data_IF_904623233287
#
_entry.id   IF_904623233287
#
_cell.length_a   1.000
_cell.length_b   1.000
_cell.length_c   1.000
_cell.angle_alpha   90.00
_cell.angle_beta   90.00
_cell.angle_gamma   90.00
#
_symmetry.space_group_name_H-M   'P 1'
#
loop_
_entity.id
_entity.type
_entity.pdbx_description
1 polymer ?
#
# COMPACT_ATOMS: atom_id res chain seq x y z
N UNK A 1 -5.82 24.37 -17.86
CA UNK A 1 -6.59 24.16 -16.68
C UNK A 1 -6.77 23.20 -16.22
N UNK A 2 -6.28 22.43 -14.85
CA UNK A 2 -5.91 21.06 -14.35
C UNK A 2 -6.86 21.04 -13.51
N UNK A 3 -8.45 21.22 -14.05
CA UNK A 3 -9.65 20.98 -13.37
C UNK A 3 -9.90 19.84 -14.05
N UNK A 4 -9.77 18.26 -13.45
CA UNK A 4 -9.86 17.00 -14.22
C UNK A 4 -8.88 16.22 -14.14
N UNK A 5 -7.72 16.47 -14.43
CA UNK A 5 -6.78 14.93 -14.03
C UNK A 5 -6.39 14.91 -12.67
N UNK A 6 -6.80 13.19 -12.49
CA UNK A 6 -6.67 12.81 -11.40
C UNK A 6 -5.40 12.57 -10.87
N UNK A 7 -4.72 13.69 -9.84
CA UNK A 7 -3.27 13.24 -9.28
C UNK A 7 -2.42 12.47 -8.73
N UNK A 8 -3.80 12.03 -8.22
CA UNK A 8 -3.80 10.65 -7.25
C UNK A 8 -4.68 9.69 -7.10
N UNK A 9 -4.66 8.43 -6.84
CA UNK A 9 -5.56 7.50 -7.26
C UNK A 9 -5.65 6.57 -5.87
N UNK A 10 -6.34 5.93 -5.37
CA UNK A 10 -6.49 5.03 -4.48
C UNK A 10 -7.20 4.05 -4.35
N UNK A 11 -6.40 2.86 -4.13
CA UNK A 11 -7.15 1.72 -4.45
C UNK A 11 -7.21 1.05 -2.90
N UNK A 12 -8.41 0.28 -2.66
CA UNK A 12 -7.93 -0.48 -1.26
C UNK A 12 -8.16 -1.85 -1.65
N UNK A 13 -7.29 -2.67 -1.26
CA UNK A 13 -7.05 -4.19 -1.19
C UNK A 13 -7.25 -5.28 -0.01
N UNK A 14 -8.06 -5.74 -0.35
CA UNK A 14 -8.58 -6.67 1.07
C UNK A 14 -7.49 -7.78 1.40
N UNK A 15 -7.75 -8.06 2.33
CA UNK A 15 -6.22 -9.57 2.95
C UNK A 15 -6.13 -10.51 1.62
N UNK A 16 -5.38 -10.72 1.67
CA UNK A 16 -4.88 -12.21 0.85
C UNK A 16 -4.50 -12.96 1.70
N UNK A 17 -5.03 -14.33 1.83
CA UNK A 17 -5.42 -15.41 2.96
C UNK A 17 -4.01 -16.25 1.92
N UNK A 18 -4.02 -16.41 0.82
CA UNK A 18 -3.12 -17.31 0.45
C UNK A 18 -1.16 -16.77 0.45
N UNK A 19 -1.31 -15.27 0.58
CA UNK A 19 0.33 -14.80 1.11
C UNK A 19 0.25 -14.31 2.48
N UNK A 20 -1.07 -14.75 3.14
CA UNK A 20 -1.09 -13.65 4.73
C UNK A 20 -0.18 -11.85 4.15
N UNK A 21 -0.89 -11.43 3.06
CA UNK A 21 -0.80 -10.06 3.21
C UNK A 21 -2.20 -9.43 3.96
N UNK A 22 -1.54 -8.26 4.62
CA UNK A 22 -2.74 -7.32 5.49
C UNK A 22 -3.49 -6.86 4.24
N UNK A 23 -4.75 -6.11 4.68
CA UNK A 23 -5.24 -5.58 3.95
C UNK A 23 -4.82 -4.15 3.98
N UNK A 24 -4.31 -3.83 2.24
CA UNK A 24 -3.97 -2.55 2.08
C UNK A 24 -4.60 -1.07 1.29
N UNK A 25 -4.43 -0.12 1.64
CA UNK A 25 -4.44 1.23 0.75
C UNK A 25 -3.22 1.47 0.01
N UNK A 26 -3.76 1.23 -1.13
CA UNK A 26 -2.64 1.92 -2.04
C UNK A 26 -2.90 3.02 -2.83
N UNK A 27 -1.87 3.81 -2.43
CA UNK A 27 -1.55 5.53 -3.28
C UNK A 27 -0.96 5.22 -4.88
N UNK A 28 -1.30 5.60 -5.78
CA UNK A 28 -0.83 5.77 -6.54
C UNK A 28 -0.47 7.18 -7.28
N UNK A 29 0.43 7.80 -7.71
CA UNK A 29 0.55 9.28 -8.39
C UNK A 29 -0.01 8.45 -9.86
N UNK A 30 -0.44 9.80 -9.92
CA UNK A 30 -1.66 9.96 -11.75
C UNK A 30 -0.96 11.37 -12.12
N UNK A 31 -1.33 11.69 -13.38
CA UNK A 31 -0.95 12.71 -14.21
C UNK A 31 0.24 13.31 -14.22
N UNK A 32 1.05 12.47 -13.78
CA UNK A 32 2.65 12.91 -13.77
C UNK A 32 3.01 13.71 -15.64
N UNK A 33 3.78 15.08 -14.72
CA UNK A 33 3.65 16.37 -16.24
C UNK A 33 3.15 16.97 -16.14
N UNK A 34 1.75 17.15 -15.24
CA UNK A 34 1.00 18.13 -14.98
C UNK A 34 1.65 18.90 -13.84
N UNK A 35 2.12 20.37 -14.08
CA UNK A 35 2.55 21.15 -12.76
C UNK A 35 1.77 21.00 -11.77
N UNK A 36 0.67 21.55 -11.90
CA UNK A 36 -0.29 21.32 -10.43
C UNK A 36 0.30 19.48 -9.65
N UNK A 37 -0.10 18.63 -10.23
CA UNK A 37 0.12 17.14 -10.18
C UNK A 37 1.81 16.92 -9.66
N UNK A 38 2.64 17.10 -10.34
CA UNK A 38 4.19 17.59 -9.48
C UNK A 38 3.99 18.17 -8.08
N UNK A 39 3.75 19.07 -8.20
CA UNK A 39 3.56 19.72 -7.18
C UNK A 39 2.68 19.05 -6.05
N UNK A 40 1.84 18.92 -6.32
CA UNK A 40 1.18 17.94 -5.43
C UNK A 40 1.98 16.47 -4.64
N UNK A 41 3.01 16.02 -5.90
CA UNK A 41 3.57 14.80 -5.59
C UNK A 41 4.84 15.17 -4.69
N UNK A 42 5.00 16.10 -4.64
CA UNK A 42 6.28 16.86 -4.19
C UNK A 42 6.05 17.17 -2.81
N UNK A 43 4.83 17.57 -2.43
CA UNK A 43 4.47 17.89 -0.84
C UNK A 43 5.03 16.84 -0.10
N UNK A 44 5.91 17.51 0.96
CA UNK A 44 6.70 16.05 1.94
C UNK A 44 5.62 14.97 2.34
N UNK A 45 4.16 15.21 2.70
CA UNK A 45 3.66 14.48 3.21
C UNK A 45 2.92 13.11 2.14
N UNK A 46 2.61 13.81 1.05
CA UNK A 46 2.38 13.09 -0.10
C UNK A 46 3.34 11.99 -1.17
N UNK A 47 4.74 12.56 -0.54
CA UNK A 47 5.99 12.17 -1.12
C UNK A 47 6.30 11.07 -0.09
N UNK A 48 5.80 11.14 1.15
CA UNK A 48 6.15 10.02 2.30
C UNK A 48 4.79 8.82 2.11
N UNK A 49 4.06 9.16 1.47
CA UNK A 49 2.88 7.81 1.48
C UNK A 49 3.20 7.12 -0.14
N UNK A 50 3.42 7.94 -0.72
CA UNK A 50 3.90 7.67 -2.40
C UNK A 50 5.07 6.41 -2.02
N UNK A 51 5.87 6.88 -1.64
CA UNK A 51 7.47 6.33 -1.51
C UNK A 51 7.14 5.51 -0.20
N UNK A 52 6.40 6.06 0.90
CA UNK A 52 6.65 4.45 1.82
C UNK A 52 5.84 3.37 1.80
N UNK A 53 6.45 2.45 2.38
CA UNK A 53 6.43 0.59 2.67
C UNK A 53 6.09 0.47 3.99
N UNK A 54 5.76 -0.71 4.17
CA UNK A 54 5.55 -1.56 5.24
C UNK A 54 6.28 -2.52 5.33
N UNK A 55 6.88 -3.44 6.00
CA UNK A 55 6.68 -4.69 6.28
C UNK A 55 5.81 -5.64 7.06
N UNK A 56 5.58 -6.60 6.29
CA UNK A 56 4.69 -7.93 6.87
C UNK A 56 5.08 -9.28 6.79
N UNK A 57 4.79 -10.46 7.85
CA UNK A 57 4.72 -11.39 7.58
C UNK A 57 4.27 -12.02 6.45
N UNK A 58 5.12 -12.36 5.42
CA UNK A 58 4.30 -13.28 4.35
C UNK A 58 4.62 -14.75 4.78
N UNK A 59 3.80 -15.61 4.35
CA UNK A 59 3.91 -17.18 3.91
C UNK A 59 4.74 -17.25 3.21
N UNK A 60 5.53 -18.29 3.50
CA UNK A 60 7.04 -18.60 2.91
C UNK A 60 6.49 -20.06 2.55
N UNK A 61 6.15 -20.87 3.58
CA UNK A 61 5.72 -21.81 2.77
C UNK A 61 4.65 -22.14 3.50
N UNK A 62 3.81 -22.90 3.15
CA UNK A 62 1.98 -22.97 3.37
C UNK A 62 2.29 -24.34 4.63
N UNK A 63 1.18 -24.26 5.25
CA UNK A 63 1.45 -25.41 6.10
C UNK A 63 0.55 -26.18 5.10
N UNK A 64 1.27 -27.66 5.90
CA UNK A 64 0.58 -29.13 5.51
C UNK A 64 0.22 -29.84 6.79
N UNK A 65 -0.54 -31.22 6.03
CA UNK A 65 -1.02 -31.81 7.59
C UNK A 65 0.02 -32.54 8.12
N UNK A 66 1.52 -32.30 8.07
CA UNK A 66 2.51 -32.59 9.39
C UNK A 66 3.32 -31.62 9.32
N UNK A 67 3.01 -29.97 8.98
CA UNK A 67 3.88 -29.24 9.42
C UNK A 67 3.57 -27.90 9.30
N UNK A 68 3.68 -26.71 10.16
CA UNK A 68 3.06 -25.23 10.12
C UNK A 68 3.56 -24.89 9.09
N UNK A 69 2.85 -23.69 9.06
CA UNK A 69 3.20 -22.38 7.94
C UNK A 69 4.50 -22.16 8.41
N UNK A 70 5.62 -21.43 8.01
CA UNK A 70 6.73 -20.49 7.81
C UNK A 70 6.39 -19.44 7.07
N UNK A 71 6.97 -18.30 7.92
CA UNK A 71 6.70 -16.95 7.82
C UNK A 71 7.95 -16.12 7.47
N UNK A 72 8.13 -15.48 6.34
CA UNK A 72 9.71 -14.88 6.24
C UNK A 72 8.37 -12.54 6.23
N UNK A 73 9.68 -12.05 6.20
CA UNK A 73 9.31 -10.79 6.13
C UNK A 73 9.46 -10.06 5.00
N UNK A 74 8.58 -9.50 4.33
CA UNK A 74 8.21 -9.42 3.49
C UNK A 74 7.69 -7.55 3.03
N UNK A 75 8.81 -7.08 2.35
CA UNK A 75 8.04 -5.64 2.10
C UNK A 75 7.01 -5.46 1.02
N UNK A 76 6.10 -4.40 1.15
CA UNK A 76 4.76 -3.85 0.78
C UNK A 76 5.65 -3.19 -0.60
N UNK A 77 4.35 -2.90 -1.50
CA UNK A 77 5.18 -1.96 -2.62
C UNK A 77 5.02 -0.47 -2.15
N UNK A 78 5.76 0.47 -3.21
CA UNK A 78 5.42 1.65 -2.63
C UNK A 78 4.05 2.20 -2.77
N UNK A 79 3.86 3.34 -1.77
CA UNK A 79 2.30 4.09 -1.58
C UNK A 79 1.21 3.00 -1.45
N UNK A 80 1.61 1.69 -0.68
CA UNK A 80 0.93 0.54 0.22
C UNK A 80 0.79 1.33 1.54
N UNK A 81 -0.15 1.13 2.49
CA UNK A 81 -0.65 1.30 3.90
C UNK A 81 -1.47 0.39 3.87
N UNK A 82 -0.40 -0.76 5.01
CA UNK A 82 -1.30 -1.23 5.82
C UNK A 82 -2.58 -0.64 6.95
N UNK A 83 -3.96 -1.25 6.29
CA UNK A 83 -4.71 -0.47 7.21
C UNK A 83 -5.23 -2.21 8.31
N UNK A 84 -5.03 -3.28 8.36
CA UNK A 84 -4.60 -4.03 9.63
C UNK A 84 -4.55 -3.05 11.07
N UNK A 85 -5.44 -2.79 11.76
CA UNK A 85 -4.92 -2.01 12.98
C UNK A 85 -5.41 -0.39 12.92
N UNK A 86 -5.74 -0.37 11.84
CA UNK A 86 -6.62 1.25 11.93
C UNK A 86 -8.07 0.96 12.71
N UNK A 87 -8.33 1.41 14.20
CA UNK A 87 -8.87 1.54 14.99
C UNK A 87 -9.39 2.81 14.75
N UNK A 88 -10.64 2.81 14.09
CA UNK A 88 -11.26 4.30 14.19
C UNK A 88 -12.26 4.50 15.58
N UNK A 89 -11.53 5.52 16.11
CA UNK A 89 -11.75 5.73 17.63
C UNK A 89 -12.64 6.70 17.04
N UNK A 90 -14.03 6.42 17.43
CA UNK A 90 -15.97 7.09 17.53
C UNK A 90 -15.46 7.83 19.16
#
# INVERSE_FOLDING_TARGET
MAAGKKCLSVKVVPYDAGTAKPATLTVTAGGTGESICDKIHAMPSIKKILDGKYTYQAIKTAATSTKEATYESKDSEKGEIAISGLGVVY
#
